data_IF_560294585387
#
_entry.id   IF_560294585387
#
_cell.length_a   1.000
_cell.length_b   1.000
_cell.length_c   1.000
_cell.angle_alpha   90.00
_cell.angle_beta   90.00
_cell.angle_gamma   90.00
#
_symmetry.space_group_name_H-M   'P 1'
#
loop_
_entity.id
_entity.type
_entity.pdbx_description
1 polymer ?
#
# COMPACT_ATOMS: atom_id res chain seq x y z
N UNK A 1 0.62 -6.87 -2.83
CA UNK A 1 -0.25 -7.84 -1.67
C UNK A 1 0.10 -7.69 -0.76
N UNK A 2 1.16 -7.60 -0.39
CA UNK A 2 2.25 -7.19 1.02
C UNK A 2 1.88 -5.82 1.71
N UNK A 3 2.07 -5.04 1.10
CA UNK A 3 1.69 -3.54 1.77
C UNK A 3 0.54 -3.76 1.17
N UNK A 4 -0.51 -4.52 0.90
CA UNK A 4 -2.02 -4.08 1.50
C UNK A 4 -2.80 -4.58 2.82
N UNK A 5 -1.87 -6.08 2.80
CA UNK A 5 -1.88 -6.79 4.07
C UNK A 5 -1.34 -6.24 5.41
N UNK A 6 -0.51 -5.18 5.66
CA UNK A 6 0.11 -4.21 6.56
C UNK A 6 -1.49 -3.67 6.95
N UNK A 7 -2.18 -3.64 6.76
CA UNK A 7 -3.35 -3.12 7.37
C UNK A 7 -4.00 -3.92 8.35
N UNK A 8 -3.88 -5.53 8.23
CA UNK A 8 -4.24 -6.43 9.55
C UNK A 8 -3.09 -6.62 11.08
N UNK A 9 -1.74 -5.81 10.64
CA UNK A 9 -0.83 -5.09 12.02
C UNK A 9 -0.77 -4.27 12.04
N UNK A 10 -2.03 -3.46 11.14
CA UNK A 10 -2.05 -1.88 11.84
C UNK A 10 -2.74 -1.61 13.24
N UNK A 11 -3.62 -2.19 13.45
CA UNK A 11 -4.10 -2.33 14.69
C UNK A 11 -3.22 -2.46 16.33
N UNK A 12 -2.59 -3.81 15.86
CA UNK A 12 -1.45 -4.42 16.66
C UNK A 12 -0.33 -3.24 17.22
N UNK A 13 0.54 -2.77 16.22
CA UNK A 13 1.00 -1.12 15.85
C UNK A 13 0.54 -0.37 16.96
N UNK A 14 -0.88 -0.14 16.40
CA UNK A 14 -1.67 1.00 16.92
C UNK A 14 -1.92 1.00 18.37
N UNK A 15 -1.88 -0.21 19.01
CA UNK A 15 -2.03 -0.32 20.56
C UNK A 15 -0.90 -0.86 21.22
N UNK A 16 0.67 -1.09 20.58
CA UNK A 16 1.70 -1.95 20.83
C UNK A 16 2.67 -0.61 21.16
N UNK A 17 2.39 0.26 20.36
CA UNK A 17 3.60 1.39 19.77
C UNK A 17 2.84 2.80 20.41
N UNK A 18 1.72 2.94 20.25
CA UNK A 18 1.64 3.92 20.58
C UNK A 18 -0.08 3.99 22.32
N UNK A 19 0.24 2.86 22.68
CA UNK A 19 -0.73 3.04 23.37
C UNK A 19 -2.37 3.03 23.55
N UNK A 20 -2.67 2.77 22.27
CA UNK A 20 -4.00 2.90 21.90
C UNK A 20 -4.69 2.06 22.10
N UNK A 21 -6.22 1.98 22.98
CA UNK A 21 -7.28 1.09 23.41
C UNK A 21 -7.29 0.50 21.57
N UNK A 22 -7.51 -1.16 22.14
CA UNK A 22 -8.35 -1.73 20.89
C UNK A 22 -8.91 -1.50 20.28
N UNK A 23 -10.12 -0.89 20.63
CA UNK A 23 -11.53 -0.20 20.03
C UNK A 23 -11.21 1.15 19.62
N UNK A 24 -10.00 2.03 19.98
CA UNK A 24 -9.84 3.13 19.18
C UNK A 24 -8.55 3.01 18.15
N UNK A 25 -7.77 1.82 18.08
CA UNK A 25 -6.58 1.68 17.06
C UNK A 25 -7.95 1.04 15.96
N UNK A 26 -9.05 -0.35 16.46
CA UNK A 26 -9.32 -0.48 14.89
C UNK A 26 -10.68 0.53 14.55
N UNK A 27 -10.74 1.65 15.45
CA UNK A 27 -11.87 2.98 14.56
C UNK A 27 -10.45 3.77 13.75
N UNK A 28 -8.89 3.91 13.92
CA UNK A 28 -8.22 4.74 13.36
C UNK A 28 -8.16 3.72 12.10
N UNK A 29 -7.81 2.24 12.12
CA UNK A 29 -7.83 1.16 11.20
C UNK A 29 -8.66 1.14 10.33
N UNK A 30 -10.03 1.88 10.34
CA UNK A 30 -10.74 2.39 9.40
C UNK A 30 -10.73 3.33 8.26
N UNK A 31 -9.80 4.25 8.89
CA UNK A 31 -9.44 5.53 8.20
C UNK A 31 -8.71 4.91 6.67
N UNK A 32 -7.85 3.54 6.36
CA UNK A 32 -7.66 2.85 5.36
C UNK A 32 -8.80 2.13 3.95
N UNK A 33 -9.71 1.79 4.80
CA UNK A 33 -10.70 1.37 3.59
C UNK A 33 -11.33 2.68 3.38
N UNK A 34 -11.62 3.61 3.95
CA UNK A 34 -12.64 4.82 3.73
C UNK A 34 -11.74 5.66 2.48
N UNK A 35 -10.25 5.72 2.82
CA UNK A 35 -9.29 6.20 1.92
C UNK A 35 -9.51 5.69 0.32
N UNK A 36 -9.36 4.34 0.46
CA UNK A 36 -9.39 3.28 -0.49
C UNK A 36 -10.76 3.27 -0.92
N UNK A 37 -12.02 3.25 -0.48
CA UNK A 37 -13.43 4.07 -1.17
C UNK A 37 -13.14 4.78 -1.90
N UNK A 38 -12.57 5.88 -1.23
CA UNK A 38 -12.71 6.87 -2.60
C UNK A 38 -11.98 7.33 -3.57
N UNK A 39 -10.70 6.63 -3.44
CA UNK A 39 -9.57 6.52 -4.32
C UNK A 39 -9.80 5.48 -5.29
N UNK A 40 -10.72 4.67 -5.20
CA UNK A 40 -11.24 3.81 -6.03
C UNK A 40 -12.60 4.63 -7.03
N UNK A 41 -13.40 5.03 -6.07
CA UNK A 41 -14.32 5.41 -6.92
C UNK A 41 -14.31 6.53 -7.85
N UNK A 42 -12.94 7.39 -7.26
CA UNK A 42 -13.03 8.77 -8.05
C UNK A 42 -11.77 8.31 -9.31
N UNK A 43 -10.76 7.36 -8.79
CA UNK A 43 -9.82 6.85 -9.30
C UNK A 43 -9.90 6.06 -10.53
N UNK A 44 -10.82 5.32 -11.06
CA UNK A 44 -11.25 4.60 -12.11
C UNK A 44 -11.78 5.77 -13.17
N UNK A 45 -12.40 6.97 -13.12
CA UNK A 45 -12.14 7.73 -13.84
C UNK A 45 -11.38 8.53 -14.15
N UNK A 46 -10.69 9.32 -13.05
CA UNK A 46 -9.63 9.96 -13.09
C UNK A 46 -8.40 9.35 -14.42
N UNK A 47 -8.12 7.86 -13.71
CA UNK A 47 -7.23 7.32 -14.51
C UNK A 47 -7.43 6.87 -15.80
N UNK A 48 -8.81 6.68 -16.07
CA UNK A 48 -9.08 6.40 -17.52
C UNK A 48 -8.93 7.76 -18.48
N UNK A 49 -8.48 8.99 -17.68
CA UNK A 49 -8.92 10.14 -18.95
C UNK A 49 -6.90 10.23 -18.39
N UNK A 50 -6.05 9.68 -17.54
CA UNK A 50 -4.81 9.59 -17.81
C UNK A 50 -4.29 8.80 -18.80
N UNK A 51 -3.35 9.27 -20.08
CA UNK A 51 -2.53 8.67 -20.75
C UNK A 51 -1.59 7.84 -20.18
N UNK A 52 -1.02 6.77 -20.88
CA UNK A 52 0.37 6.10 -20.64
C UNK A 52 1.14 6.85 -19.92
N UNK A 53 1.20 7.95 -20.75
CA UNK A 53 2.73 8.75 -19.79
C UNK A 53 2.23 9.25 -18.60
N UNK A 54 1.66 9.64 -18.18
CA UNK A 54 0.84 9.90 -16.92
C UNK A 54 1.06 9.22 -16.01
N UNK A 55 0.36 7.80 -16.60
CA UNK A 55 -0.02 6.86 -15.44
C UNK A 55 1.53 6.30 -15.12
N UNK A 56 2.97 6.14 -16.10
CA UNK A 56 3.89 6.07 -15.61
C UNK A 56 4.44 6.91 -14.61
N UNK A 57 3.96 8.52 -14.43
CA UNK A 57 4.69 9.36 -13.45
C UNK A 57 3.81 8.92 -12.41
N UNK A 58 2.36 9.12 -12.22
CA UNK A 58 1.76 9.14 -11.30
C UNK A 58 1.79 7.87 -10.05
N UNK A 59 1.10 6.75 -10.99
CA UNK A 59 1.51 5.13 -10.27
C UNK A 59 2.51 4.92 -9.17
N UNK A 60 3.95 5.29 -9.95
CA UNK A 60 4.78 5.34 -8.73
C UNK A 60 5.13 6.36 -7.77
N UNK A 61 4.87 7.61 -8.35
CA UNK A 61 4.47 8.30 -7.37
C UNK A 61 3.42 8.39 -6.09
N UNK A 62 2.13 7.68 -6.17
CA UNK A 62 1.31 7.32 -5.19
C UNK A 62 2.12 6.38 -4.64
N UNK A 63 2.54 5.34 -5.33
CA UNK A 63 3.50 4.22 -4.29
C UNK A 63 4.77 4.57 -3.48
N UNK A 64 5.31 5.50 -3.66
CA UNK A 64 6.28 6.27 -3.11
C UNK A 64 5.60 7.16 -2.08
N UNK A 65 4.58 7.53 -1.98
CA UNK A 65 3.89 8.41 -1.22
C UNK A 65 3.30 7.36 -0.09
N UNK A 66 2.56 6.52 -0.39
CA UNK A 66 2.47 4.99 0.53
C UNK A 66 3.66 4.92 1.54
N UNK A 67 4.35 4.52 0.24
CA UNK A 67 6.12 3.90 1.22
C UNK A 67 6.25 5.02 2.30
N UNK A 68 6.46 6.25 1.75
CA UNK A 68 6.66 7.37 2.97
C UNK A 68 5.38 7.33 4.34
N UNK A 69 4.05 7.08 3.85
CA UNK A 69 3.12 7.10 5.02
C UNK A 69 3.68 6.08 6.09
N UNK A 70 4.12 4.43 5.18
CA UNK A 70 4.98 3.69 6.12
C UNK A 70 6.17 4.32 7.02
N UNK A 71 7.44 5.06 6.62
CA UNK A 71 8.15 5.31 6.86
C UNK A 71 7.74 6.44 8.09
N UNK A 72 6.62 7.31 7.82
CA UNK A 72 6.02 7.96 8.81
C UNK A 72 5.58 7.70 9.75
N UNK A 73 4.66 6.71 9.84
CA UNK A 73 4.15 5.13 10.83
C UNK A 73 5.73 4.83 11.63
N UNK A 74 6.68 4.93 11.03
CA UNK A 74 7.70 4.02 11.79
C UNK A 74 8.59 5.20 12.94
N UNK A 75 8.12 6.44 12.64
CA UNK A 75 8.64 7.49 13.48
C UNK A 75 8.01 7.88 14.73
N UNK A 76 6.94 7.76 13.86
CA UNK A 76 5.26 8.44 15.08
C UNK A 76 5.65 7.91 16.90
N UNK A 77 5.67 6.61 16.47
CA UNK A 77 6.34 6.50 18.38
C UNK A 77 7.69 7.53 19.11
N UNK A 78 8.09 7.79 18.47
CA UNK A 78 9.15 8.59 18.89
C UNK A 78 8.70 10.79 18.76
N UNK A 79 7.56 10.98 18.37
CA UNK A 79 7.57 11.94 18.26
C UNK A 79 7.03 12.35 20.05
N UNK A 80 6.71 11.26 20.67
CA UNK A 80 6.15 11.46 22.05
C UNK A 80 5.09 12.60 22.13
N UNK A 81 4.03 11.62 21.17
CA UNK A 81 2.51 12.83 20.50
C UNK A 81 1.46 11.95 21.78
N UNK A 82 0.69 13.00 22.31
CA UNK A 82 -0.16 12.65 23.60
C UNK A 82 -1.10 12.09 21.89
N UNK A 83 -1.71 10.83 23.12
CA UNK A 83 -2.68 9.79 22.48
C UNK A 83 -3.56 10.27 21.49
N UNK A 84 -4.72 11.32 21.79
CA UNK A 84 -5.20 11.96 20.98
C UNK A 84 -4.79 12.41 19.78
N UNK A 85 -3.70 12.88 19.50
CA UNK A 85 -3.05 13.65 18.14
C UNK A 85 -2.58 12.71 17.72
N UNK A 86 -1.88 11.25 18.30
CA UNK A 86 -1.52 10.35 17.60
C UNK A 86 -2.24 9.43 17.00
N UNK A 87 -3.46 9.26 17.69
CA UNK A 87 -4.88 8.74 16.58
C UNK A 87 -5.46 9.72 15.58
N UNK A 88 -5.36 10.70 15.57
CA UNK A 88 -5.25 11.63 14.58
C UNK A 88 -4.52 11.95 13.49
N UNK A 89 -3.26 11.66 14.25
CA UNK A 89 -1.89 11.50 12.41
C UNK A 89 -1.95 10.14 12.27
N UNK A 90 -2.52 8.74 12.66
CA UNK A 90 -2.37 7.54 12.30
C UNK A 90 -3.17 7.80 11.04
N UNK A 91 -4.96 7.90 12.23
CA UNK A 91 -6.08 8.01 10.76
C UNK A 91 -5.98 8.75 9.73
N UNK A 92 -4.97 10.07 9.33
CA UNK A 92 -4.77 10.73 8.54
C UNK A 92 -4.14 9.92 7.48
N UNK A 93 -2.81 9.42 7.86
CA UNK A 93 -1.78 8.63 7.54
C UNK A 93 -2.29 7.47 6.78
N UNK A 94 -3.16 6.75 7.33
CA UNK A 94 -4.08 5.27 7.12
C UNK A 94 -4.77 5.90 5.76
N UNK A 95 -5.28 7.23 6.05
CA UNK A 95 -6.31 7.68 4.87
C UNK A 95 -5.56 8.32 3.88
N UNK A 96 -4.41 8.39 4.02
CA UNK A 96 -3.48 8.47 2.55
C UNK A 96 -3.13 7.53 2.35
N UNK A 97 -2.71 7.18 2.94
CA UNK A 97 -1.96 4.92 2.51
C UNK A 97 -3.40 4.39 1.74
N UNK A 98 -4.49 4.67 2.41
CA UNK A 98 -5.13 3.90 1.43
C UNK A 98 -5.97 4.35 0.13
N UNK A 99 -5.82 5.74 0.01
CA UNK A 99 -6.03 6.80 -0.92
C UNK A 99 -4.59 6.55 -1.97
N UNK A 100 -3.37 6.12 -1.68
CA UNK A 100 -2.28 5.97 -2.83
C UNK A 100 -2.13 4.75 -3.02
N UNK A 101 -2.60 3.50 -1.77
CA UNK A 101 -2.04 2.06 -2.56
C UNK A 101 -2.91 1.46 -3.18
N UNK A 102 -4.16 2.00 -3.15
CA UNK A 102 -5.25 1.25 -3.57
C UNK A 102 -5.01 1.56 -5.54
N UNK A 103 -5.33 2.17 -6.07
CA UNK A 103 -5.12 2.69 -7.25
C UNK A 103 -3.35 1.58 -8.04
N UNK A 104 -2.77 1.55 -7.28
CA UNK A 104 -1.16 0.98 -7.51
C UNK A 104 -1.55 -0.36 -7.03
N UNK A 105 -2.47 -0.66 -6.57
CA UNK A 105 -3.00 -2.31 -6.24
C UNK A 105 -3.77 -2.90 -7.39
N UNK A 106 -4.27 -1.90 -7.68
CA UNK A 106 -5.69 -2.49 -8.81
C UNK A 106 -5.39 -2.34 -10.28
N UNK A 107 -4.49 -1.09 -10.64
CA UNK A 107 -4.25 -0.47 -12.22
C UNK A 107 -3.93 -1.07 -12.68
N UNK A 108 -2.20 -1.71 -12.01
CA UNK A 108 -1.10 -2.31 -13.43
C UNK A 108 -2.01 -3.73 -13.25
N UNK A 109 -2.69 -4.11 -12.01
CA UNK A 109 -2.87 -5.76 -12.56
C UNK A 109 -4.45 -5.74 -13.35
N UNK A 110 -4.98 -4.88 -13.51
CA UNK A 110 -5.93 -4.68 -14.90
C UNK A 110 -5.33 -4.11 -16.08
N UNK A 111 -4.56 -3.21 -16.11
CA UNK A 111 -3.84 -3.36 -17.48
C UNK A 111 -3.40 -4.39 -18.06
N UNK A 112 -2.29 -4.91 -17.24
CA UNK A 112 -1.72 -6.05 -17.16
C UNK A 112 -2.22 -7.41 -18.17
N UNK A 113 -3.59 -7.45 -17.50
CA UNK A 113 -5.05 -8.75 -17.73
C UNK A 113 -5.72 -8.23 -19.02
N UNK A 114 -6.34 -6.70 -19.33
CA UNK A 114 -6.49 -6.16 -20.71
C UNK A 114 -5.78 -6.34 -22.00
N UNK A 115 -4.53 -6.03 -21.11
CA UNK A 115 -3.62 -6.16 -22.81
C UNK A 115 -2.99 -7.34 -23.18
N UNK A 116 -2.63 -8.22 -21.85
CA UNK A 116 -1.93 -9.31 -22.25
C UNK A 116 -2.70 -10.81 -22.26
N UNK A 117 -3.58 -10.21 -21.34
CA UNK A 117 -4.87 -12.15 -21.32
C UNK A 117 -5.78 -12.06 -22.45
N UNK A 118 -6.36 -11.25 -23.59
CA UNK A 118 -7.05 -12.18 -24.79
C UNK A 118 -7.76 -13.13 -24.04
N UNK A 119 -7.95 -14.17 -24.52
CA UNK A 119 -9.32 -15.16 -24.21
C UNK A 119 -8.91 -15.98 -22.67
N UNK A 120 -7.51 -15.65 -22.17
CA UNK A 120 -6.73 -16.09 -20.93
C UNK A 120 -6.69 -15.42 -19.96
N UNK A 121 -7.35 -13.87 -20.19
CA UNK A 121 -7.61 -13.19 -18.83
C UNK A 121 -7.51 -13.57 -17.10
N UNK A 122 -8.51 -14.10 -17.10
CA UNK A 122 -8.79 -14.45 -16.06
C UNK A 122 -7.48 -15.47 -15.45
N UNK A 123 -6.95 -16.78 -16.19
CA UNK A 123 -5.53 -17.58 -15.57
C UNK A 123 -4.54 -16.06 -15.41
N UNK A 124 -4.09 -14.98 -16.35
CA UNK A 124 -3.08 -14.44 -15.86
C UNK A 124 -3.44 -13.73 -14.43
N UNK A 125 -4.70 -12.79 -14.52
CA UNK A 125 -5.21 -12.28 -12.96
C UNK A 125 -4.88 -13.54 -12.01
N UNK A 126 -5.30 -14.91 -12.01
CA UNK A 126 -5.19 -15.78 -11.20
C UNK A 126 -3.41 -15.88 -11.01
N UNK A 127 -2.37 -16.00 -11.75
CA UNK A 127 -1.44 -16.21 -11.62
C UNK A 127 -0.73 -15.04 -11.15
N UNK A 128 -1.00 -14.08 -11.08
CA UNK A 128 -0.79 -12.55 -10.23
C UNK A 128 -1.30 -12.68 -8.48
N UNK A 129 -2.36 -13.02 -8.75
CA UNK A 129 -2.87 -13.32 -7.27
C UNK A 129 -2.12 -14.35 -6.49
N UNK A 130 -2.12 -15.62 -7.16
CA UNK A 130 -1.38 -16.90 -6.62
C UNK A 130 0.25 -16.11 -6.35
N UNK A 131 0.79 -15.32 -6.97
CA UNK A 131 2.10 -14.83 -6.20
C UNK A 131 1.91 -13.88 -5.37
N UNK A 132 0.83 -12.91 -5.31
CA UNK A 132 0.41 -11.67 -4.70
C UNK A 132 0.24 -12.95 -2.70
N UNK A 133 -0.44 -13.22 -2.69
CA UNK A 133 -0.91 -14.59 -1.83
C UNK A 133 0.53 -15.22 -1.08
N UNK A 134 1.10 -15.88 -1.82
CA UNK A 134 2.51 -16.67 -1.85
C UNK A 134 3.35 -15.40 -1.38
N UNK A 135 3.55 -14.68 -1.52
CA UNK A 135 4.48 -13.29 -0.99
C UNK A 135 4.02 -12.79 0.42
N UNK A 136 2.18 -12.59 0.27
CA UNK A 136 2.01 -12.39 1.74
C UNK A 136 1.84 -13.48 2.74
N UNK A 137 2.15 -14.94 2.50
CA UNK A 137 2.36 -15.72 3.65
C UNK A 137 3.49 -16.16 3.41
N UNK A 138 3.99 -15.70 2.87
CA UNK A 138 5.90 -15.78 3.57
C UNK A 138 6.16 -14.65 4.12
N UNK A 139 5.51 -13.40 4.16
CA UNK A 139 5.82 -12.11 4.82
C UNK A 139 5.03 -12.39 6.26
N UNK A 140 3.61 -13.25 6.38
CA UNK A 140 3.13 -13.11 7.90
C UNK A 140 3.93 -14.09 8.66
N UNK A 141 4.33 -15.02 8.18
CA UNK A 141 5.35 -16.33 8.51
C UNK A 141 6.72 -15.57 9.45
N UNK A 142 7.23 -14.52 9.01
CA UNK A 142 8.16 -13.68 9.52
C UNK A 142 7.92 -12.26 10.16
N UNK A 143 7.16 -11.66 9.53
CA UNK A 143 6.44 -10.81 10.02
C UNK A 143 6.34 -9.99 11.16
N UNK A 144 5.89 -11.36 12.29
CA UNK A 144 5.47 -11.21 13.81
C UNK A 144 6.45 -11.01 14.43
N UNK A 145 6.98 -12.54 14.05
CA UNK A 145 8.66 -12.34 14.68
C UNK A 145 9.54 -11.35 14.70
N UNK A 146 9.59 -10.60 13.32
CA UNK A 146 10.47 -9.26 13.18
C UNK A 146 9.94 -8.56 14.00
N UNK A 147 8.53 -8.30 14.57
CA UNK A 147 8.23 -6.93 14.85
C UNK A 147 8.23 -7.16 16.51
N UNK A 148 8.35 -8.58 16.72
CA UNK A 148 9.06 -9.09 18.64
C UNK A 148 10.34 -8.43 18.84
N UNK A 149 10.93 -9.03 17.81
CA UNK A 149 12.19 -9.18 18.39
C UNK A 149 13.17 -7.95 17.63
N UNK A 150 12.50 -7.48 16.63
CA UNK A 150 13.61 -5.85 16.42
C UNK A 150 12.31 -4.80 16.58
N UNK A 151 11.73 -5.00 16.62
CA UNK A 151 10.51 -3.41 17.24
C UNK A 151 9.86 -3.43 15.48
N UNK A 152 8.54 -2.58 16.07
CA UNK A 152 7.72 -2.26 14.50
C UNK A 152 8.13 -1.27 13.72
N UNK A 153 9.07 -0.44 14.32
CA UNK A 153 9.94 0.76 13.22
C UNK A 153 10.83 -0.35 11.93
N UNK A 154 10.94 -1.01 12.36
CA UNK A 154 12.26 -2.11 11.19
C UNK A 154 10.97 -2.02 10.39
N UNK A 155 10.12 -3.39 11.24
CA UNK A 155 9.48 -3.58 10.50
C UNK A 155 8.81 -2.86 9.05
N UNK A 156 7.96 -1.71 9.54
CA UNK A 156 7.71 -0.85 8.75
C UNK A 156 8.22 0.19 7.59
N UNK A 157 9.58 0.03 8.16
CA UNK A 157 11.01 0.80 7.42
C UNK A 157 10.99 -0.47 6.01
N UNK A 158 11.00 -1.31 6.82
CA UNK A 158 11.59 -3.03 5.32
C UNK A 158 10.41 -2.87 4.18
N UNK A 159 9.10 -2.96 4.84
CA UNK A 159 7.97 -2.41 4.55
C UNK A 159 8.04 -1.39 3.25
N UNK A 160 8.10 0.08 3.64
CA UNK A 160 8.70 0.83 2.91
C UNK A 160 9.54 0.98 2.30
N UNK A 161 11.04 0.07 2.72
CA UNK A 161 11.91 -0.06 1.22
C UNK A 161 11.12 -1.16 0.49
N UNK A 162 10.77 -2.16 0.49
CA UNK A 162 9.98 -2.83 -0.73
C UNK A 162 8.67 -2.02 -1.39
N UNK A 163 8.22 -1.37 -0.54
CA UNK A 163 7.39 -0.40 -1.49
C UNK A 163 7.93 0.68 -2.52
N UNK A 164 9.33 1.54 -2.25
CA UNK A 164 10.03 1.98 -2.71
C UNK A 164 10.49 1.09 -4.22
N UNK A 165 10.97 0.18 -3.87
CA UNK A 165 11.18 -1.20 -4.48
C UNK A 165 10.44 -0.75 -5.80
N UNK A 166 9.11 -1.39 -5.45
CA UNK A 166 8.07 -1.77 -6.29
C UNK A 166 7.73 -0.62 -6.72
N UNK A 167 7.49 1.10 -6.19
CA UNK A 167 7.45 2.17 -7.23
C UNK A 167 8.50 2.22 -8.26
N UNK A 168 9.62 2.20 -8.20
CA UNK A 168 10.63 1.94 -8.83
C UNK A 168 10.28 1.18 -10.15
N UNK A 169 10.24 -0.65 -9.78
CA UNK A 169 9.59 -1.46 -10.88
C UNK A 169 8.60 -0.90 -11.78
N UNK A 170 7.58 -0.69 -11.02
CA UNK A 170 6.81 -0.01 -11.68
C UNK A 170 6.48 1.08 -12.54
N UNK A 171 7.32 2.08 -12.07
CA UNK A 171 7.85 3.11 -12.59
C UNK A 171 8.73 2.86 -13.96
N UNK A 172 9.94 1.47 -14.05
CA UNK A 172 9.71 1.11 -15.25
C UNK A 172 9.38 0.49 -16.07
N UNK A 173 8.62 -0.45 -15.42
CA UNK A 173 7.93 -1.04 -16.44
C UNK A 173 6.89 -0.50 -17.26
N UNK A 174 5.93 0.93 -16.58
CA UNK A 174 4.72 1.88 -17.22
C UNK A 174 5.83 2.37 -18.63
N UNK A 175 7.25 2.95 -18.51
CA UNK A 175 7.77 3.99 -18.59
C UNK A 175 8.27 3.15 -20.04
N UNK A 176 8.82 1.53 -19.42
CA UNK A 176 9.14 0.78 -21.14
C UNK A 176 7.41 1.03 -21.51
N UNK A 177 6.43 0.55 -21.57
CA UNK A 177 4.64 0.79 -22.14
C UNK A 177 4.85 1.56 -22.92
N UNK A 178 4.66 2.76 -22.13
CA UNK A 178 4.64 4.18 -22.41
C UNK A 178 5.08 4.31 -23.61
N UNK A 179 6.46 4.11 -23.92
CA UNK A 179 7.67 4.54 -25.10
C UNK A 179 7.19 3.19 -26.16
N UNK A 180 6.62 1.82 -25.87
CA UNK A 180 6.08 1.40 -26.96
C UNK A 180 4.74 1.48 -27.30
N UNK A 181 4.25 2.79 -27.08
CA UNK A 181 2.73 3.13 -27.23
C UNK A 181 2.60 3.98 -27.92
N UNK A 182 4.04 4.58 -28.54
CA UNK A 182 4.09 5.79 -29.49
C UNK A 182 5.32 5.40 -30.99
#
# INVERSE_FOLDING_TARGET
AVLWDVLLLMPLFLKGSLGLSASVASRVASAFPFGSLISVLIGGWVFDLLGRRRMALVLPALLMTAAGCLAAFAALPDLGLATNTAALVASALLFVFGVCLSPCYYIPASVFSAEFGGSRAGLLVSLLDAAGFGATAAFYWQATRLAETHGWSILLLLLSGVGLVAACLLGCFLRGEAARAT
#
